data_IF_580221881301
#
_entry.id   IF_580221881301
#
_cell.length_a   1.000
_cell.length_b   1.000
_cell.length_c   1.000
_cell.angle_alpha   90.00
_cell.angle_beta   90.00
_cell.angle_gamma   90.00
#
_symmetry.space_group_name_H-M   'P 1'
#
loop_
_entity.id
_entity.type
_entity.pdbx_description
1 polymer ?
#
# COMPACT_ATOMS: atom_id res chain seq x y z
N UNK A 1 16.36 -5.27 6.96
CA UNK A 1 15.32 -5.18 6.40
C UNK A 1 15.21 -4.58 4.79
N UNK A 2 15.34 -4.54 3.60
CA UNK A 2 14.98 -3.65 2.71
C UNK A 2 13.74 -3.45 2.11
N UNK A 3 13.06 -1.96 1.88
CA UNK A 3 11.47 -1.83 1.50
C UNK A 3 12.16 -1.13 0.11
N UNK A 4 11.33 -0.95 -0.90
CA UNK A 4 11.58 -0.06 -1.86
C UNK A 4 9.71 0.07 -2.43
N UNK A 5 9.52 1.49 -2.20
CA UNK A 5 8.51 1.95 -2.81
C UNK A 5 8.19 1.88 -3.99
N UNK A 6 7.66 0.96 -4.34
CA UNK A 6 7.10 0.73 -6.27
C UNK A 6 6.26 1.59 -6.48
N UNK A 7 5.20 2.40 -5.98
CA UNK A 7 4.17 3.25 -6.20
C UNK A 7 3.71 3.74 -4.86
N UNK A 8 3.68 5.61 -4.76
CA UNK A 8 3.45 5.69 -3.74
C UNK A 8 1.83 6.50 -4.15
N UNK A 9 0.77 6.47 -4.70
CA UNK A 9 -0.18 7.12 -4.86
C UNK A 9 -1.63 6.53 -4.48
N UNK A 10 -2.50 6.71 -3.89
CA UNK A 10 -3.47 6.13 -4.21
C UNK A 10 -4.46 5.76 -5.06
N UNK A 11 -5.74 5.04 -5.47
CA UNK A 11 -6.16 4.77 -6.48
C UNK A 11 -6.34 5.64 -7.10
N UNK A 12 -6.02 5.21 -8.85
CA UNK A 12 -5.84 6.41 -9.96
C UNK A 12 -4.59 7.15 -10.38
N UNK A 13 -3.87 6.64 -9.48
CA UNK A 13 -2.40 7.48 -9.61
C UNK A 13 -2.39 8.88 -9.53
N UNK A 14 -1.28 9.39 -9.36
CA UNK A 14 -1.21 11.17 -10.24
C UNK A 14 0.00 11.06 -10.99
N UNK A 15 -0.38 12.17 -12.00
CA UNK A 15 -1.90 12.43 -12.26
C UNK A 15 -2.52 11.70 -12.66
N UNK A 16 -4.30 11.63 -12.07
CA UNK A 16 -4.83 10.70 -12.52
C UNK A 16 -5.59 10.99 -13.99
N UNK A 17 -5.85 9.67 -14.59
CA UNK A 17 -5.72 9.86 -16.21
C UNK A 17 -7.07 11.02 -16.67
N UNK A 18 -8.33 10.51 -15.93
CA UNK A 18 -9.34 11.87 -16.07
C UNK A 18 -9.40 12.75 -15.15
N UNK A 19 -8.83 13.30 -14.14
CA UNK A 19 -8.53 14.40 -13.21
C UNK A 19 -7.74 15.40 -13.27
N UNK A 20 -8.52 16.96 -13.68
CA UNK A 20 -7.84 18.10 -13.98
C UNK A 20 -8.45 18.86 -12.56
N UNK A 21 -7.93 18.58 -11.17
CA UNK A 21 -8.06 19.18 -9.73
C UNK A 21 -6.47 19.66 -9.89
N UNK A 22 -6.76 20.70 -8.98
CA UNK A 22 -5.31 22.00 -9.34
C UNK A 22 -3.94 21.20 -9.57
N UNK A 23 -3.94 19.77 -8.34
CA UNK A 23 -2.76 18.91 -8.81
C UNK A 23 -2.13 18.94 -10.10
N UNK A 24 -3.22 17.42 -10.69
CA UNK A 24 -3.02 17.09 -11.79
C UNK A 24 -2.64 18.19 -13.20
N UNK A 25 -3.77 19.41 -13.09
CA UNK A 25 -3.52 20.13 -14.04
C UNK A 25 -2.40 21.35 -13.85
N UNK A 26 -2.28 21.28 -12.83
CA UNK A 26 -0.62 22.08 -12.64
C UNK A 26 0.57 21.19 -13.03
N UNK A 27 0.20 20.17 -12.60
CA UNK A 27 1.59 19.06 -13.34
C UNK A 27 1.18 18.93 -14.48
N UNK A 28 0.51 19.11 -14.88
CA UNK A 28 0.77 19.07 -16.74
C UNK A 28 1.00 20.22 -17.19
N UNK A 29 0.54 21.29 -16.57
CA UNK A 29 1.12 22.70 -16.94
C UNK A 29 2.58 22.82 -16.82
N UNK A 30 2.87 22.47 -15.93
CA UNK A 30 4.43 22.16 -15.41
C UNK A 30 4.34 23.75 -14.31
N UNK A 31 2.94 23.98 -13.80
CA UNK A 31 2.92 25.30 -13.02
C UNK A 31 2.58 24.59 -11.02
N UNK A 32 2.93 23.36 -11.25
CA UNK A 32 2.83 22.84 -9.79
C UNK A 32 4.45 21.92 -9.69
N UNK A 33 5.11 22.15 -8.90
CA UNK A 33 6.43 21.32 -8.39
C UNK A 33 6.08 20.05 -7.86
N UNK A 34 6.04 19.09 -8.30
CA UNK A 34 5.51 17.58 -7.91
C UNK A 34 5.97 16.22 -8.99
N UNK A 35 6.25 15.25 -8.07
CA UNK A 35 6.27 14.08 -9.20
C UNK A 35 5.17 13.22 -9.55
N UNK A 36 5.14 12.53 -10.73
CA UNK A 36 4.09 11.22 -10.69
C UNK A 36 4.33 9.88 -10.10
N UNK A 37 3.29 9.68 -10.08
CA UNK A 37 3.26 8.35 -8.93
C UNK A 37 2.79 7.28 -9.29
N UNK A 38 2.39 6.68 -8.87
CA UNK A 38 2.38 5.12 -9.25
C UNK A 38 1.17 4.47 -8.61
N UNK A 39 0.17 3.55 -8.51
CA UNK A 39 -0.35 3.55 -7.78
C UNK A 39 -0.02 2.21 -6.84
N UNK A 40 -0.09 2.81 -5.48
CA UNK A 40 0.09 1.84 -3.73
C UNK A 40 1.05 0.59 -3.86
N UNK A 41 2.34 0.37 -4.03
CA UNK A 41 2.96 -1.31 -3.73
C UNK A 41 3.83 -0.88 -3.71
N UNK A 42 4.48 -1.73 -2.30
CA UNK A 42 5.95 -2.28 -2.17
C UNK A 42 6.42 -3.59 -2.25
N UNK A 43 7.68 -3.25 -2.04
CA UNK A 43 8.32 -4.65 -1.70
C UNK A 43 9.73 -4.58 -1.34
N UNK A 44 9.51 -5.96 -0.22
CA UNK A 44 10.54 -6.12 0.81
C UNK A 44 11.10 -7.17 0.69
N UNK A 45 12.58 -7.26 1.07
CA UNK A 45 13.64 -8.07 0.82
C UNK A 45 14.07 -8.46 2.32
N UNK A 46 14.82 -9.39 2.40
CA UNK A 46 15.94 -9.92 3.47
C UNK A 46 17.21 -9.95 3.18
N UNK A 47 17.77 -9.68 1.69
CA UNK A 47 18.90 -10.44 0.62
C UNK A 47 19.23 -9.42 -0.41
N UNK A 48 18.20 -8.51 -0.59
CA UNK A 48 18.09 -7.51 -1.83
C UNK A 48 17.89 -8.77 -3.23
N UNK A 49 18.11 -9.71 -3.17
CA UNK A 49 17.89 -10.93 -4.41
C UNK A 49 16.24 -11.34 -4.47
N UNK A 50 15.62 -11.65 -3.52
CA UNK A 50 14.27 -12.08 -3.22
C UNK A 50 13.07 -11.12 -2.49
N UNK A 51 12.30 -10.87 -3.31
CA UNK A 51 11.55 -9.97 -3.00
C UNK A 51 10.15 -10.35 -2.88
N UNK A 52 9.20 -9.74 -1.38
CA UNK A 52 7.87 -10.23 -1.73
C UNK A 52 7.24 -9.07 -1.79
N UNK A 53 6.35 -8.92 -2.75
CA UNK A 53 5.47 -7.69 -3.13
C UNK A 53 3.95 -7.74 -2.54
N UNK A 54 4.03 -6.55 -1.84
CA UNK A 54 2.90 -6.30 -0.71
C UNK A 54 1.79 -5.33 -1.71
N UNK A 55 0.91 -6.10 -2.35
CA UNK A 55 -0.04 -5.08 -3.08
C UNK A 55 0.45 -5.05 -4.71
N UNK A 56 -0.40 -5.67 -5.83
CA UNK A 56 0.03 -5.76 -7.01
C UNK A 56 -1.33 -4.96 -7.82
N UNK A 57 -0.36 -3.82 -7.70
CA UNK A 57 -0.98 -2.58 -8.59
C UNK A 57 -1.49 -2.75 -9.81
N UNK A 58 -2.27 -1.81 -10.46
CA UNK A 58 -2.46 -1.69 -11.85
C UNK A 58 -1.40 -1.50 -12.92
N UNK A 59 -0.30 -0.78 -12.18
CA UNK A 59 1.11 0.02 -12.64
C UNK A 59 1.81 -0.96 -12.64
N UNK A 60 1.81 -2.46 -12.41
CA UNK A 60 2.55 -2.77 -11.61
C UNK A 60 3.78 -3.28 -12.90
N UNK A 61 3.31 -3.16 -14.23
CA UNK A 61 4.13 -3.22 -15.46
C UNK A 61 5.51 -2.28 -15.76
N UNK A 62 5.10 -1.50 -14.87
CA UNK A 62 6.04 0.19 -15.13
C UNK A 62 7.00 -0.15 -13.51
N UNK A 63 6.09 0.01 -12.65
CA UNK A 63 6.92 -0.87 -11.14
C UNK A 63 8.01 -1.72 -11.34
N UNK A 64 7.67 -2.66 -12.20
CA UNK A 64 8.93 -3.57 -11.92
C UNK A 64 9.72 -3.11 -12.94
N UNK A 65 9.56 -2.57 -13.81
CA UNK A 65 10.59 -1.96 -15.31
C UNK A 65 11.52 -0.90 -14.50
N UNK A 66 10.89 -0.31 -13.97
CA UNK A 66 11.67 1.35 -12.80
C UNK A 66 12.47 0.43 -11.85
N UNK A 67 12.81 -0.69 -11.18
CA UNK A 67 13.02 -1.65 -10.38
C UNK A 67 13.82 -2.91 -10.45
N UNK A 68 15.43 -2.13 -10.94
CA UNK A 68 16.42 -3.57 -11.46
C UNK A 68 16.46 -4.76 -10.84
N UNK A 69 16.17 -5.00 -9.81
CA UNK A 69 16.06 -6.04 -8.94
C UNK A 69 14.71 -6.83 -9.14
N UNK A 70 13.92 -6.43 -9.75
CA UNK A 70 12.83 -6.93 -10.19
C UNK A 70 12.93 -8.19 -11.76
N UNK A 71 14.23 -8.20 -12.05
CA UNK A 71 14.96 -8.77 -13.09
C UNK A 71 16.30 -9.25 -13.44
N UNK A 72 16.61 -10.23 -12.50
CA UNK A 72 17.84 -10.39 -11.81
C UNK A 72 18.32 -11.90 -13.26
N UNK A 73 17.68 -11.45 -14.18
CA UNK A 73 18.59 -12.33 -15.30
C UNK A 73 19.15 -13.49 -15.29
N UNK A 74 18.56 -14.20 -14.31
CA UNK A 74 19.45 -15.47 -14.10
C UNK A 74 19.35 -16.66 -14.94
N UNK A 75 17.64 -16.73 -15.65
CA UNK A 75 17.41 -17.57 -16.80
C UNK A 75 16.73 -16.75 -17.55
N UNK A 76 16.54 -17.04 -18.74
CA UNK A 76 15.52 -17.03 -19.78
C UNK A 76 13.91 -16.10 -19.77
N UNK A 77 13.61 -16.80 -18.52
CA UNK A 77 12.26 -16.00 -17.98
C UNK A 77 12.71 -16.06 -16.17
N UNK A 78 12.46 -14.77 -15.87
CA UNK A 78 12.92 -14.47 -14.41
C UNK A 78 12.37 -13.39 -14.29
N UNK A 79 12.62 -13.16 -12.69
CA UNK A 79 11.62 -12.53 -11.94
C UNK A 79 11.94 -12.45 -10.61
N UNK A 80 12.55 -11.41 -9.66
CA UNK A 80 12.85 -10.76 -8.65
C UNK A 80 11.35 -11.12 -7.43
N UNK A 81 10.23 -11.16 -8.12
CA UNK A 81 9.48 -11.75 -7.13
C UNK A 81 8.99 -13.28 -6.47
N UNK A 82 8.89 -13.37 -4.91
CA UNK A 82 9.33 -14.65 -4.82
C UNK A 82 7.86 -15.02 -4.14
N UNK A 83 7.50 -13.89 -3.74
CA UNK A 83 5.57 -14.08 -3.23
C UNK A 83 4.73 -12.85 -3.41
N UNK A 84 3.93 -12.58 -3.19
CA UNK A 84 2.49 -11.49 -3.04
C UNK A 84 2.13 -11.45 -1.86
N UNK A 85 2.10 -10.37 -1.11
CA UNK A 85 1.07 -10.08 0.12
C UNK A 85 0.15 -9.41 -0.34
N UNK A 86 -1.23 -9.48 -0.14
CA UNK A 86 -2.69 -8.92 -0.26
C UNK A 86 -2.97 -8.46 0.99
N UNK A 87 -2.92 -6.98 0.92
CA UNK A 87 -3.62 -6.45 2.57
C UNK A 87 -5.40 -6.37 2.58
N UNK A 88 -5.83 -6.65 0.94
CA UNK A 88 -7.33 -6.12 0.77
C UNK A 88 -7.27 -6.90 -0.10
N UNK A 89 -8.58 -6.85 -1.10
CA UNK A 89 -9.16 -7.10 -2.34
C UNK A 89 -9.61 -6.12 -3.09
N UNK A 90 -8.58 -5.01 -2.70
CA UNK A 90 -9.40 -3.78 -3.52
C UNK A 90 -8.76 -3.79 -5.41
N UNK A 91 -9.10 -3.10 -6.37
CA UNK A 91 -8.95 -2.96 -7.49
C UNK A 91 -7.91 -2.36 -7.57
N UNK A 92 -7.13 -1.67 -7.16
CA UNK A 92 -5.74 -0.87 -7.12
C UNK A 92 -4.57 -1.89 -6.36
N UNK A 93 -5.30 -3.01 -5.67
CA UNK A 93 -4.22 -3.66 -4.81
C UNK A 93 -4.21 -4.96 -5.32
N UNK A 94 -4.77 -5.52 -6.49
CA UNK A 94 -4.94 -6.59 -6.98
C UNK A 94 -5.14 -7.10 -8.10
N UNK A 95 -5.36 -5.81 -9.33
CA UNK A 95 -5.19 -5.88 -10.86
C UNK A 95 -3.66 -5.97 -11.04
N UNK A 96 -3.03 -5.73 -10.81
CA UNK A 96 -1.91 -6.16 -11.09
C UNK A 96 -1.26 -7.87 -11.14
N UNK A 97 -1.89 -8.49 -10.52
CA UNK A 97 -2.00 -10.13 -10.79
C UNK A 97 -2.07 -10.57 -12.27
N UNK A 98 -2.76 -10.08 -12.95
CA UNK A 98 -3.63 -10.25 -14.05
C UNK A 98 -2.02 -10.01 -15.35
N UNK A 99 -1.15 -9.61 -14.76
CA UNK A 99 -0.10 -8.81 -15.84
C UNK A 99 0.83 -9.66 -15.52
N UNK A 100 0.80 -10.75 -14.31
CA UNK A 100 1.60 -11.36 -14.13
C UNK A 100 1.67 -13.00 -14.86
N UNK A 101 0.70 -13.53 -15.19
CA UNK A 101 -0.08 -14.35 -15.59
C UNK A 101 1.00 -15.33 -16.43
N UNK A 102 2.25 -14.68 -16.94
CA UNK A 102 3.15 -15.46 -17.83
C UNK A 102 4.12 -15.97 -16.84
N UNK A 103 4.17 -15.66 -15.94
CA UNK A 103 5.24 -15.94 -14.92
C UNK A 103 4.26 -17.01 -13.78
N UNK A 104 3.37 -17.41 -13.96
CA UNK A 104 2.59 -18.84 -12.88
C UNK A 104 3.38 -19.73 -12.67
N UNK A 105 3.34 -20.20 -11.63
CA UNK A 105 2.96 -20.70 -10.65
C UNK A 105 3.31 -18.93 -9.70
N UNK A 106 2.56 -18.56 -8.98
CA UNK A 106 2.86 -17.26 -8.37
C UNK A 106 2.17 -17.55 -6.63
N UNK A 107 3.34 -17.60 -5.49
CA UNK A 107 2.62 -17.36 -4.30
C UNK A 107 1.86 -16.40 -3.74
N UNK A 108 0.36 -16.53 -3.48
CA UNK A 108 -0.14 -15.13 -3.09
C UNK A 108 -0.21 -15.42 -1.45
N UNK A 109 -0.60 -14.67 -0.54
CA UNK A 109 -0.65 -14.86 0.77
C UNK A 109 -1.62 -13.67 0.56
N UNK A 110 -3.05 -13.74 1.27
CA UNK A 110 -4.17 -13.12 1.67
C UNK A 110 -4.91 -14.12 2.36
N UNK A 111 -5.93 -13.22 3.31
CA UNK A 111 -7.09 -13.76 4.19
C UNK A 111 -7.58 -14.21 3.59
N UNK A 112 -8.72 -15.17 4.44
CA UNK A 112 -9.55 -15.71 3.72
C UNK A 112 -11.03 -14.85 2.94
N UNK A 113 -11.31 -13.93 3.92
CA UNK A 113 -12.42 -12.61 3.16
C UNK A 113 -11.89 -12.00 1.76
N UNK A 114 -10.30 -11.69 1.45
CA UNK A 114 -9.72 -11.36 0.39
C UNK A 114 -10.22 -12.57 -0.58
N UNK A 115 -9.35 -13.71 -0.19
CA UNK A 115 -9.81 -14.77 -1.34
C UNK A 115 -11.21 -15.17 -1.67
N UNK A 116 -11.91 -14.79 -1.15
CA UNK A 116 -13.46 -15.14 -1.38
C UNK A 116 -14.23 -13.97 -2.46
N UNK A 117 -13.12 -12.73 -1.94
CA UNK A 117 -13.38 -11.92 -2.97
C UNK A 117 -12.75 -12.11 -4.15
N UNK A 118 -11.52 -12.59 -4.42
CA UNK A 118 -10.88 -12.91 -5.19
C UNK A 118 -11.00 -14.44 -6.31
N UNK A 119 -12.08 -14.97 -5.89
CA UNK A 119 -12.51 -16.14 -6.45
C UNK A 119 -14.13 -15.93 -6.76
N UNK A 120 -14.89 -14.69 -6.32
CA UNK A 120 -16.27 -14.73 -6.62
C UNK A 120 -17.04 -13.06 -7.12
N UNK A 121 -16.36 -11.87 -6.63
CA UNK A 121 -16.91 -10.52 -7.31
C UNK A 121 -15.66 -10.20 -8.50
N UNK A 122 -14.20 -10.37 -8.05
CA UNK A 122 -13.50 -10.49 -8.96
C UNK A 122 -12.75 -11.62 -9.19
N UNK A 123 -12.63 -12.90 -9.92
CA UNK A 123 -12.51 -13.96 -9.62
C UNK A 123 -10.79 -14.04 -10.23
N UNK A 124 -9.88 -13.50 -9.89
CA UNK A 124 -8.84 -13.77 -10.18
C UNK A 124 -8.25 -14.77 -9.94
N UNK A 125 -8.52 -15.78 -8.85
CA UNK A 125 -8.14 -16.85 -8.85
C UNK A 125 -8.63 -17.90 -10.17
N UNK A 126 -9.41 -18.20 -10.00
CA UNK A 126 -10.48 -18.54 -10.94
C UNK A 126 -9.84 -18.61 -12.39
N UNK A 127 -9.48 -17.14 -12.89
CA UNK A 127 -9.15 -16.61 -14.51
C UNK A 127 -8.05 -17.19 -14.21
N UNK A 128 -7.12 -16.77 -13.23
CA UNK A 128 -5.33 -17.38 -13.44
C UNK A 128 -4.90 -18.47 -13.44
N UNK A 129 -6.01 -19.09 -12.90
CA UNK A 129 -5.71 -20.78 -13.12
C UNK A 129 -5.18 -21.79 -14.06
N UNK A 130 -6.16 -20.62 -15.21
CA UNK A 130 -5.57 -21.49 -16.57
C UNK A 130 -4.12 -21.42 -17.33
N UNK A 131 -3.46 -20.41 -16.47
CA UNK A 131 -2.18 -20.42 -16.84
C UNK A 131 -1.32 -20.54 -15.83
N UNK A 132 -0.60 -21.87 -16.47
CA UNK A 132 0.53 -23.00 -15.39
C UNK A 132 0.22 -22.86 -14.01
N UNK A 133 -1.36 -23.57 -13.74
CA UNK A 133 -1.67 -23.08 -12.28
C UNK A 133 -1.84 -22.25 -11.43
N UNK A 134 -2.00 -21.20 -12.18
CA UNK A 134 -1.83 -19.51 -11.62
C UNK A 134 -1.61 -19.06 -10.10
N UNK A 135 -2.58 -18.88 -9.31
CA UNK A 135 -2.16 -18.27 -8.40
C UNK A 135 -2.00 -19.40 -7.07
N UNK A 136 -1.08 -19.51 -5.94
CA UNK A 136 -0.85 -20.73 -4.98
C UNK A 136 -1.68 -19.97 -3.71
N UNK A 137 -2.97 -20.20 -3.17
CA UNK A 137 -3.13 -19.23 -1.91
C UNK A 137 -2.38 -19.91 -0.69
N UNK A 138 -2.05 -18.84 -0.09
CA UNK A 138 -1.26 -19.60 1.01
C UNK A 138 -2.53 -17.95 2.31
N UNK A 139 -3.11 -19.07 3.30
CA UNK A 139 -3.71 -18.71 3.76
C UNK A 139 -3.28 -17.63 5.12
N UNK A 140 -3.79 -16.04 5.04
CA UNK A 140 -3.11 -15.35 6.21
C UNK A 140 -4.14 -15.49 7.30
N UNK A 141 -4.32 -16.14 8.91
CA UNK A 141 -4.26 -16.18 9.80
C UNK A 141 -4.51 -14.45 10.37
N UNK A 142 -5.42 -14.14 11.06
CA UNK A 142 -5.72 -12.77 11.98
C UNK A 142 -4.67 -12.80 13.04
N UNK A 143 -4.68 -14.25 13.97
CA UNK A 143 -4.22 -14.18 15.29
C UNK A 143 -2.89 -14.84 14.73
N UNK A 144 -1.66 -14.79 13.69
CA UNK A 144 -0.72 -15.81 13.73
C UNK A 144 0.45 -14.93 12.87
N UNK A 145 1.03 -15.40 12.98
CA UNK A 145 2.56 -14.50 12.70
C UNK A 145 2.70 -15.69 10.89
N UNK A 146 3.28 -15.12 9.98
CA UNK A 146 3.80 -15.90 9.28
C UNK A 146 5.02 -15.66 8.43
N UNK A 147 5.98 -16.04 7.54
CA UNK A 147 7.16 -16.01 7.03
C UNK A 147 7.07 -16.68 5.86
N UNK A 148 7.49 -16.09 4.74
CA UNK A 148 7.55 -16.65 3.03
C UNK A 148 8.98 -17.37 3.30
N UNK A 149 9.09 -18.73 2.61
CA UNK A 149 10.47 -19.39 2.65
C UNK A 149 11.67 -18.90 2.13
N UNK A 150 11.08 -17.78 1.23
CA UNK A 150 12.34 -17.12 0.22
C UNK A 150 12.47 -15.86 0.97
N UNK A 151 12.38 -15.32 2.27
CA UNK A 151 12.60 -14.63 2.91
C UNK A 151 12.37 -15.29 3.94
N UNK A 152 13.54 -16.07 5.03
CA UNK A 152 13.02 -16.40 5.92
C UNK A 152 13.10 -15.70 7.08
N UNK A 153 14.01 -14.44 7.07
CA UNK A 153 14.27 -13.58 7.97
C UNK A 153 13.19 -12.56 8.18
N UNK A 154 12.35 -12.19 7.40
CA UNK A 154 10.97 -11.42 7.75
C UNK A 154 10.16 -12.22 8.23
N UNK A 155 9.76 -11.92 9.14
CA UNK A 155 8.15 -12.48 10.21
C UNK A 155 7.34 -11.61 9.38
N UNK A 156 6.18 -11.89 9.51
CA UNK A 156 5.02 -11.15 8.99
C UNK A 156 3.69 -11.27 10.05
N UNK A 157 3.15 -10.25 10.73
CA UNK A 157 2.32 -10.37 11.94
C UNK A 157 0.99 -9.09 11.04
N UNK A 158 -0.26 -10.05 10.58
CA UNK A 158 -1.42 -9.35 10.22
C UNK A 158 -1.83 -8.36 11.39
N UNK A 159 -2.72 -7.55 11.42
CA UNK A 159 -3.38 -6.84 12.20
C UNK A 159 -4.73 -6.24 11.55
N UNK A 160 -6.13 -7.10 11.95
CA UNK A 160 -6.93 -6.21 11.28
C UNK A 160 -7.66 -5.16 11.44
N UNK A 161 -7.55 -4.31 9.92
CA UNK A 161 -8.10 -2.74 10.13
C UNK A 161 -9.61 -2.69 10.29
N UNK A 162 -10.10 -1.87 10.63
CA UNK A 162 -11.56 -1.05 10.59
C UNK A 162 -11.85 -1.84 8.86
N UNK A 163 -12.87 -2.44 8.55
CA UNK A 163 -12.97 -2.94 7.08
C UNK A 163 -13.79 -1.98 6.34
N UNK A 164 -13.38 -2.02 5.00
CA UNK A 164 -14.31 -1.54 4.39
C UNK A 164 -14.15 -2.24 2.56
N UNK A 165 -14.95 -3.32 2.49
CA UNK A 165 -14.83 -4.15 1.63
C UNK A 165 -15.42 -3.75 0.19
N UNK A 166 -14.30 -4.06 -0.63
CA UNK A 166 -13.96 -2.94 -2.35
C UNK A 166 -15.77 -2.98 -2.51
N UNK A 167 -15.66 -1.76 -3.10
CA UNK A 167 -17.31 -1.71 -4.40
C UNK A 167 -18.26 -2.99 -4.98
N UNK A 168 -17.36 -3.87 -5.24
CA UNK A 168 -17.67 -5.01 -6.34
C UNK A 168 -17.61 -6.38 -5.41
N UNK A 169 -17.66 -6.27 -4.06
CA UNK A 169 -17.45 -7.21 -3.04
C UNK A 169 -19.25 -8.08 -2.77
N UNK A 170 -19.27 -8.81 -2.65
CA UNK A 170 -20.68 -9.99 -2.68
C UNK A 170 -20.85 -9.29 -1.09
N UNK A 171 -20.28 -8.62 0.00
CA UNK A 171 -20.27 -8.26 1.56
C UNK A 171 -20.00 -7.23 1.71
N UNK A 172 -19.79 -6.06 0.45
CA UNK A 172 -19.76 -4.52 0.71
C UNK A 172 -20.44 -4.21 1.75
N UNK A 173 -21.75 -4.52 2.26
CA UNK A 173 -22.39 -4.03 3.25
C UNK A 173 -22.56 -4.87 4.46
N UNK A 174 -21.78 -5.77 4.63
CA UNK A 174 -21.92 -6.32 6.01
C UNK A 174 -20.10 -6.95 6.26
N UNK A 175 -19.40 -5.70 6.62
CA UNK A 175 -17.89 -5.94 6.73
C UNK A 175 -17.42 -6.78 7.91
N UNK A 176 -16.26 -7.89 7.20
CA UNK A 176 -15.86 -8.89 8.03
C UNK A 176 -14.14 -8.72 8.51
N UNK A 177 -13.73 -8.87 9.49
CA UNK A 177 -12.58 -9.37 10.15
C UNK A 177 -11.57 -9.78 8.96
N UNK A 178 -11.03 -9.29 8.58
CA UNK A 178 -9.88 -9.82 7.44
C UNK A 178 -10.27 -8.82 6.10
N UNK A 179 -10.84 -8.09 5.46
CA UNK A 179 -11.01 -7.79 4.67
C UNK A 179 -10.02 -6.30 4.39
N UNK A 180 -9.59 -6.05 5.28
CA UNK A 180 -8.49 -4.93 5.66
C UNK A 180 -7.20 -5.44 6.25
N UNK A 181 -5.96 -5.91 6.41
CA UNK A 181 -5.21 -5.93 7.69
C UNK A 181 -4.06 -4.64 7.07
N UNK A 182 -3.66 -4.22 8.14
CA UNK A 182 -1.92 -4.00 8.40
C UNK A 182 -0.85 -4.83 8.65
N UNK A 183 0.51 -4.99 8.02
CA UNK A 183 1.29 -5.71 8.36
C UNK A 183 2.47 -5.01 9.50
N UNK A 184 2.95 -6.02 10.40
CA UNK A 184 3.97 -5.61 10.95
C UNK A 184 5.03 -6.42 10.61
N UNK A 185 6.19 -6.08 10.14
CA UNK A 185 6.95 -7.00 9.49
C UNK A 185 8.63 -6.50 10.28
N UNK A 186 9.05 -7.96 10.59
CA UNK A 186 10.17 -7.83 11.95
C UNK A 186 11.45 -8.46 10.83
N UNK A 187 12.03 -7.78 10.71
CA UNK A 187 13.62 -8.85 10.49
C UNK A 187 14.22 -9.39 11.84
N UNK A 188 14.24 -10.51 11.52
CA UNK A 188 14.58 -11.62 12.87
C UNK A 188 16.09 -11.36 13.25
N UNK A 189 16.80 -10.99 12.31
CA UNK A 189 18.36 -10.80 12.74
C UNK A 189 18.60 -9.78 13.39
N UNK A 190 17.67 -8.55 13.31
CA UNK A 190 18.25 -7.21 13.92
C UNK A 190 17.06 -6.77 15.01
N UNK A 191 15.64 -7.50 14.72
CA UNK A 191 14.57 -7.24 15.51
C UNK A 191 14.37 -5.44 15.05
N UNK A 192 14.37 -5.24 13.59
CA UNK A 192 13.88 -4.32 13.76
C UNK A 192 12.56 -4.10 12.66
N UNK A 193 11.55 -3.47 12.77
CA UNK A 193 10.25 -3.10 12.43
C UNK A 193 9.71 -2.34 11.58
N UNK A 194 9.19 -2.76 10.35
CA UNK A 194 8.61 -2.01 9.59
C UNK A 194 6.60 -2.47 10.24
N UNK A 195 6.00 -1.06 10.59
CA UNK A 195 4.58 -1.20 10.46
C UNK A 195 4.41 0.01 9.01
N UNK A 196 3.54 -1.11 8.35
CA UNK A 196 2.92 -1.02 6.51
C UNK A 196 1.40 -0.53 6.73
N UNK A 197 0.49 0.08 6.76
CA UNK A 197 -0.75 0.65 6.62
C UNK A 197 -1.14 1.33 5.29
N UNK A 198 -1.23 1.18 4.17
CA UNK A 198 -1.27 2.30 3.77
C UNK A 198 -3.12 2.64 3.84
N UNK A 199 -4.01 2.41 4.18
CA UNK A 199 -5.70 2.83 4.48
C UNK A 199 -5.56 2.24 5.61
N UNK A 200 -6.08 3.93 6.48
CA UNK A 200 -6.41 3.31 7.93
C UNK A 200 -7.63 4.55 7.86
N UNK A 201 -8.50 4.26 8.05
CA UNK A 201 -10.06 4.99 8.54
C UNK A 201 -9.90 5.53 10.12
N UNK A 202 -9.59 4.30 11.27
CA UNK A 202 -9.94 4.61 12.18
C UNK A 202 -8.03 4.14 13.13
N UNK A 203 -7.53 4.78 13.76
CA UNK A 203 -6.57 4.07 14.96
C UNK A 203 -7.45 4.54 16.30
N UNK A 204 -7.39 3.34 16.97
CA UNK A 204 -7.86 2.68 18.33
C UNK A 204 -6.68 2.55 18.93
N UNK A 205 -6.92 2.24 20.44
CA UNK A 205 -5.31 2.28 21.71
C UNK A 205 -4.61 1.00 21.07
N UNK A 206 -4.78 -0.35 20.68
CA UNK A 206 -4.47 -1.19 20.14
C UNK A 206 -3.54 -0.93 18.61
N UNK A 207 -3.89 -0.44 17.97
CA UNK A 207 -3.15 -0.10 16.75
C UNK A 207 -1.95 0.77 17.14
N UNK A 208 -2.47 2.11 18.00
CA UNK A 208 -1.42 2.69 18.70
C UNK A 208 -0.10 1.94 19.33
N UNK A 209 -0.62 0.95 20.05
CA UNK A 209 0.70 0.69 21.01
C UNK A 209 1.29 -0.12 19.91
N UNK A 210 0.69 -1.01 18.76
CA UNK A 210 1.53 -1.58 17.56
C UNK A 210 2.29 -0.55 17.19
N UNK A 211 1.84 0.75 16.17
CA UNK A 211 3.04 1.65 15.66
C UNK A 211 4.06 1.82 16.24
N UNK A 212 3.87 1.88 18.28
CA UNK A 212 5.10 2.48 18.87
C UNK A 212 6.13 1.37 18.93
N UNK A 213 5.68 -0.07 18.63
CA UNK A 213 6.64 -0.80 18.84
C UNK A 213 7.43 -1.25 17.25
N UNK A 214 6.88 -0.13 16.19
CA UNK A 214 7.80 -0.06 14.82
C UNK A 214 9.19 0.28 15.20
N UNK A 215 10.10 0.57 14.24
CA UNK A 215 11.43 1.52 13.73
C UNK A 215 10.76 2.22 12.62
N UNK A 216 9.94 2.06 11.84
CA UNK A 216 9.19 3.13 10.87
C UNK A 216 7.69 2.95 10.79
N UNK A 217 7.32 3.55 10.59
CA UNK A 217 5.47 3.55 10.41
C UNK A 217 5.60 3.58 8.50
N UNK A 218 4.97 3.39 7.62
CA UNK A 218 4.59 3.71 6.35
C UNK A 218 2.84 3.65 6.50
N UNK A 219 2.51 4.66 6.62
CA UNK A 219 1.05 5.13 6.84
C UNK A 219 0.21 5.48 5.80
N UNK A 220 -0.96 5.38 5.83
CA UNK A 220 -2.41 6.00 4.57
C UNK A 220 -2.11 7.48 5.04
N UNK A 221 -1.50 8.11 3.61
CA UNK A 221 -1.40 9.28 2.62
C UNK A 221 -2.46 10.05 2.55
N UNK A 222 -3.47 9.42 2.51
CA UNK A 222 -4.59 9.42 1.29
C UNK A 222 -5.42 11.05 1.42
N UNK A 223 -5.66 11.83 2.55
CA UNK A 223 -6.63 12.85 1.90
C UNK A 223 -5.28 13.83 3.00
N UNK A 224 -5.31 14.98 2.95
CA UNK A 224 -4.88 16.23 4.23
C UNK A 224 -6.33 16.47 4.53
N UNK A 225 -7.70 16.66 4.28
CA UNK A 225 -8.42 17.15 5.04
C UNK A 225 -9.79 15.85 4.52
N UNK A 226 -10.35 15.87 5.60
CA UNK A 226 -11.65 14.81 4.81
C UNK A 226 -12.85 15.34 4.47
N UNK A 227 -12.72 15.95 3.86
CA UNK A 227 -13.65 16.65 2.69
C UNK A 227 -12.77 17.09 1.47
N UNK A 228 -11.68 16.47 1.53
CA UNK A 228 -11.08 17.02 0.27
C UNK A 228 -11.05 17.09 -1.42
N UNK A 229 -12.34 16.17 -1.30
CA UNK A 229 -12.62 15.28 -2.70
C UNK A 229 -14.24 16.37 -2.78
N UNK A 230 -14.44 16.93 -2.06
CA UNK A 230 -15.77 17.89 -2.19
C UNK A 230 -15.01 19.31 -2.30
N UNK A 231 -14.06 19.90 -1.77
CA UNK A 231 -13.35 21.04 -1.84
C UNK A 231 -12.47 21.53 -2.99
N UNK A 232 -12.02 19.91 -3.67
CA UNK A 232 -11.48 19.98 -4.84
C UNK A 232 -12.75 19.74 -6.12
N UNK A 233 -13.67 19.51 -5.97
CA UNK A 233 -15.20 19.17 -6.93
C UNK A 233 -14.77 17.85 -7.61
N UNK A 234 -13.74 17.16 -7.16
CA UNK A 234 -13.65 15.85 -8.20
C UNK A 234 -14.44 14.89 -7.24
N UNK A 235 -15.71 14.98 -6.43
CA UNK A 235 -16.06 13.58 -5.57
C UNK A 235 -16.98 14.08 -4.54
N UNK A 236 -17.55 13.76 -4.05
CA UNK A 236 -18.67 13.83 -3.26
C UNK A 236 -18.24 13.03 -1.92
N UNK A 237 -17.48 12.00 -1.17
CA UNK A 237 -17.30 11.06 -0.67
C UNK A 237 -16.21 12.07 0.07
N UNK A 238 -16.42 11.61 1.84
CA UNK A 238 -15.52 12.21 2.52
C UNK A 238 -14.39 10.86 2.32
N UNK A 239 -13.18 11.33 3.33
CA UNK A 239 -12.16 10.29 3.63
C UNK A 239 -12.80 9.70 4.60
N UNK A 240 -13.58 9.78 5.71
CA UNK A 240 -14.39 8.49 6.40
C UNK A 240 -15.15 7.63 5.89
N UNK A 241 -15.97 7.90 4.54
CA UNK A 241 -16.76 7.15 3.75
C UNK A 241 -15.95 6.34 3.36
N UNK A 242 -14.49 6.51 2.83
CA UNK A 242 -13.69 5.98 1.69
C UNK A 242 -12.71 4.76 2.76
N UNK A 243 -12.88 5.17 4.13
CA UNK A 243 -11.92 4.32 5.13
C UNK A 243 -10.78 4.77 4.86
N UNK A 244 -10.75 6.33 4.89
CA UNK A 244 -9.10 6.91 5.69
C UNK A 244 -9.32 8.00 6.33
N UNK A 245 -7.87 8.05 7.04
CA UNK A 245 -7.75 8.96 8.43
C UNK A 245 -6.94 9.96 7.24
N UNK A 246 -7.82 11.66 7.57
CA UNK A 246 -7.19 12.73 6.68
C UNK A 246 -6.12 13.02 7.78
N UNK A 247 -4.82 13.51 7.20
CA UNK A 247 -3.91 14.01 7.95
C UNK A 247 -3.99 15.25 9.09
N UNK A 248 -4.81 16.57 8.73
CA UNK A 248 -4.83 17.34 9.44
C UNK A 248 -6.56 17.01 10.37
N UNK A 249 -6.98 18.42 11.03
CA UNK A 249 -7.97 18.04 11.92
C UNK A 249 -7.70 17.30 13.73
N UNK A 250 -8.56 17.64 14.12
CA UNK A 250 -8.93 16.78 15.08
C UNK A 250 -8.64 15.35 15.31
N UNK A 251 -7.71 14.69 16.07
CA UNK A 251 -7.25 13.27 15.65
C UNK A 251 -7.22 12.65 14.54
N UNK A 252 -6.82 13.52 13.71
CA UNK A 252 -5.93 13.52 12.56
C UNK A 252 -4.88 12.69 12.30
N UNK A 253 -4.45 11.88 11.27
CA UNK A 253 -3.10 11.28 11.17
C UNK A 253 -2.10 12.47 11.84
N UNK A 254 -1.79 13.85 11.54
CA UNK A 254 -0.58 14.38 11.88
C UNK A 254 -0.66 14.10 14.13
N UNK A 255 -1.79 14.19 14.39
CA UNK A 255 -1.92 14.46 15.75
C UNK A 255 -1.74 12.94 16.12
N UNK A 256 -2.02 11.79 15.94
CA UNK A 256 -1.80 10.63 16.09
C UNK A 256 0.13 10.26 15.91
N UNK A 257 0.63 10.99 14.86
CA UNK A 257 1.93 10.45 14.49
C UNK A 257 2.86 11.28 15.51
N UNK A 258 2.17 12.35 16.47
CA UNK A 258 2.89 13.58 17.09
C UNK A 258 3.06 12.54 18.54
N UNK A 259 2.32 11.74 18.95
CA UNK A 259 2.89 10.35 19.57
C UNK A 259 4.03 9.69 19.96
N UNK A 260 4.41 9.47 18.55
CA UNK A 260 5.85 8.59 17.78
C UNK A 260 6.93 9.14 17.74
N UNK A 261 7.74 9.03 18.83
CA UNK A 261 8.93 9.93 18.67
C UNK A 261 10.23 9.13 18.35
N UNK A 262 10.01 7.63 18.37
CA UNK A 262 11.26 7.10 17.99
C UNK A 262 10.81 6.41 16.67
N UNK A 263 9.82 6.05 15.88
CA UNK A 263 9.49 5.70 14.15
C UNK A 263 9.81 7.02 13.47
N UNK A 264 10.74 6.15 12.75
CA UNK A 264 10.75 7.34 11.05
C UNK A 264 9.05 7.05 11.06
N UNK A 265 8.84 8.12 10.42
CA UNK A 265 7.49 8.32 9.73
C UNK A 265 7.07 8.52 8.31
N UNK A 266 6.85 8.31 7.49
CA UNK A 266 6.40 7.86 6.14
C UNK A 266 5.06 7.90 5.46
N UNK A 267 4.71 8.91 5.00
CA UNK A 267 3.01 8.69 4.38
C UNK A 267 3.08 8.10 3.01
N UNK A 268 1.88 7.29 2.64
CA UNK A 268 1.97 6.38 1.45
C UNK A 268 0.86 6.33 0.79
N UNK A 269 0.43 6.12 -0.29
CA UNK A 269 -0.92 6.02 -0.37
C UNK A 269 -1.76 7.48 -0.68
N UNK A 270 -1.67 8.15 -1.29
CA UNK A 270 -1.19 9.73 -1.04
C UNK A 270 -2.62 9.93 -2.71
N UNK A 271 -3.56 10.87 -2.67
CA UNK A 271 -4.34 10.58 -3.53
C UNK A 271 -3.74 12.37 -4.66
N UNK A 272 -4.35 12.27 -5.44
CA UNK A 272 -4.01 12.92 -6.51
C UNK A 272 -4.30 14.25 -5.80
N UNK A 273 -5.44 14.79 -5.47
CA UNK A 273 -6.22 15.45 -4.91
C UNK A 273 -5.16 16.65 -3.52
N UNK A 274 -4.19 15.62 -2.73
CA UNK A 274 -3.46 15.95 -1.58
C UNK A 274 -2.52 17.06 -1.81
N UNK A 275 -2.51 18.52 -0.91
CA UNK A 275 -1.72 19.18 -1.14
C UNK A 275 0.01 19.15 -0.47
N UNK A 276 -0.15 18.03 -0.07
CA UNK A 276 1.52 17.21 0.38
C UNK A 276 2.14 16.79 -1.13
N UNK A 277 1.49 16.93 -2.03
CA UNK A 277 2.14 16.15 -3.41
C UNK A 277 2.94 17.41 -4.35
N UNK A 278 2.26 18.57 -3.78
CA UNK A 278 3.09 20.33 -4.61
C UNK A 278 4.33 20.38 -3.13
N UNK A 279 5.39 20.48 -4.13
CA UNK A 279 6.62 20.02 -3.14
C UNK A 279 6.75 21.64 -1.85
N UNK A 280 6.27 22.76 -3.02
CA UNK A 280 5.82 24.18 -1.97
C UNK A 280 4.87 24.28 -1.26
N UNK A 281 3.80 23.30 -1.00
CA UNK A 281 2.42 23.84 -0.52
C UNK A 281 3.17 24.06 1.14
N UNK A 282 2.28 24.88 1.91
CA UNK A 282 2.31 24.95 3.32
C UNK A 282 2.31 23.57 4.24
N UNK A 283 1.09 22.61 3.68
CA UNK A 283 1.22 21.42 4.41
C UNK A 283 2.46 20.64 4.06
N UNK A 284 3.23 20.58 2.81
CA UNK A 284 4.65 20.26 2.30
C UNK A 284 5.17 19.75 3.66
N UNK A 285 5.54 21.82 3.76
CA UNK A 285 6.53 22.11 4.66
C UNK A 285 6.26 21.35 6.33
N UNK A 286 4.62 21.72 6.29
CA UNK A 286 4.19 21.15 7.83
C UNK A 286 4.80 20.08 8.24
N UNK A 287 5.13 19.14 7.25
CA UNK A 287 5.02 17.51 7.06
C UNK A 287 6.97 17.31 7.46
N UNK A 288 7.51 18.54 7.01
CA UNK A 288 8.95 18.79 7.12
C UNK A 288 9.25 19.26 8.56
N UNK A 289 8.39 19.76 9.03
CA UNK A 289 8.46 20.57 10.54
C UNK A 289 8.56 19.15 11.34
N UNK A 290 7.24 18.61 11.29
CA UNK A 290 7.21 17.41 11.94
C UNK A 290 7.97 16.02 12.03
N UNK A 291 8.96 16.25 11.19
CA UNK A 291 9.48 15.17 10.63
C UNK A 291 9.30 13.96 10.35
N UNK A 292 8.33 14.31 8.79
CA UNK A 292 7.34 13.12 8.53
C UNK A 292 7.60 13.19 7.05
N UNK A 293 7.90 12.39 6.20
CA UNK A 293 8.27 11.66 4.80
C UNK A 293 6.76 11.96 4.10
N UNK A 294 7.03 12.38 2.80
CA UNK A 294 5.91 11.45 1.82
C UNK A 294 6.71 10.65 1.00
N UNK A 295 6.33 9.65 0.78
CA UNK A 295 6.63 8.39 0.10
C UNK A 295 6.42 9.30 -1.56
N UNK A 296 7.77 8.75 -2.38
CA UNK A 296 7.55 8.42 -3.77
C UNK A 296 8.28 7.34 -4.27
N UNK A 297 7.82 7.03 -5.74
CA UNK A 297 8.28 6.17 -6.29
C UNK A 297 9.28 5.82 -6.54
N UNK A 298 9.89 4.64 -6.18
CA UNK A 298 11.42 4.70 -5.93
C UNK A 298 11.93 4.93 -5.14
N UNK A 299 11.63 5.40 -3.81
CA UNK A 299 11.68 5.68 -2.39
C UNK A 299 12.42 4.53 -1.60
N UNK A 300 13.82 3.94 -1.57
CA UNK A 300 14.40 3.20 -0.26
C UNK A 300 14.38 3.84 0.81
N UNK A 301 13.96 2.48 2.18
CA UNK A 301 14.07 2.22 2.83
C UNK A 301 15.09 0.98 3.23
N UNK A 302 15.85 1.67 4.46
CA UNK A 302 16.69 0.50 4.99
C UNK A 302 16.40 -0.19 6.83
N UNK A 303 16.12 -0.99 7.36
CA UNK A 303 15.93 -1.04 8.45
C UNK A 303 16.91 -2.06 8.46
#
# INVERSE_FOLDING_TARGET
MLIRVLGSAAGGGFPQWNCNCMNCVGFRNGTVEARARTQSSIALSDDGRGWVLCNASPDIRAQLHDFPSMQPGRTLRDTGIVAIVLIDSQLDHTTGLLSLREGCPLQVWCTDMVHQDLTVGFPLFEILKHWSGGLVWNRIELDASFTVPECPKLRFTPYPLVSAAPPYSPHRGDPHPGDNVGLLVEDLHTGSKLFYAPGIGVVDDGLLSRMQTADCLLVDGTLWDDDEMQRHKVGNRTGREMGHLAQSGPGGMLEVLSHMHKPRKVLIHINNTNPILDEHSAERAELQRRGIEVAFDGMEIVL
#
